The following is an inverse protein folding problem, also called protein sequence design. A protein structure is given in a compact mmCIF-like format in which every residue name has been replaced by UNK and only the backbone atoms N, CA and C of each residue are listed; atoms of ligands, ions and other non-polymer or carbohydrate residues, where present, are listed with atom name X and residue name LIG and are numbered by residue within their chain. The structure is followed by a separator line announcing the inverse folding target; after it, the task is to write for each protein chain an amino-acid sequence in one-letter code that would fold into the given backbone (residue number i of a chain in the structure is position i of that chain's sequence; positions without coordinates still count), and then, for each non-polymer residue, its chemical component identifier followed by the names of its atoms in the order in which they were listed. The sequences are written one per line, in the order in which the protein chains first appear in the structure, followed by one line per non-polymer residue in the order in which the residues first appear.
data_IF_641880372261
#
_entry.id   IF_641880372261
#
_cell.length_a   1.000
_cell.length_b   1.000
_cell.length_c   1.000
_cell.angle_alpha   90.00
_cell.angle_beta   90.00
_cell.angle_gamma   90.00
#
_symmetry.space_group_name_H-M   'P 1'
#
loop_
_entity.id
_entity.type
_entity.pdbx_description
1 polymer ?
#
# COMPACT_ATOMS: atom_id res chain seq x y z
N UNK A 1 25.71 9.78 10.84
CA UNK A 1 25.12 10.52 11.71
C UNK A 1 23.77 10.34 11.67
N UNK A 2 22.81 9.79 12.08
CA UNK A 2 21.25 9.75 11.87
C UNK A 2 20.66 11.21 11.70
N UNK A 3 20.12 11.76 10.51
CA UNK A 3 19.84 12.76 10.20
C UNK A 3 17.60 12.27 10.25
N UNK A 4 17.43 13.19 11.07
CA UNK A 4 16.01 13.22 11.73
C UNK A 4 15.21 14.68 10.85
N UNK A 5 16.06 14.91 10.39
CA UNK A 5 14.94 15.94 9.52
C UNK A 5 14.76 15.89 7.99
N UNK A 6 15.86 14.18 7.63
CA UNK A 6 15.25 13.74 6.24
C UNK A 6 14.28 12.92 5.99
N UNK A 7 12.92 13.80 5.53
CA UNK A 7 11.97 13.48 4.87
C UNK A 7 12.27 13.39 3.23
N UNK A 8 11.39 12.08 2.81
CA UNK A 8 11.38 11.63 1.55
C UNK A 8 10.13 12.54 0.94
N UNK A 9 10.07 13.87 0.81
CA UNK A 9 9.13 14.55 -0.08
C UNK A 9 9.07 14.51 -1.48
N UNK A 10 9.08 13.58 -2.35
CA UNK A 10 9.92 13.14 -3.71
C UNK A 10 8.20 12.95 -4.36
N UNK A 11 8.33 13.96 -5.62
CA UNK A 11 6.89 14.69 -6.42
C UNK A 11 6.16 13.35 -6.72
N UNK A 12 6.80 11.67 -7.00
CA UNK A 12 5.82 10.79 -7.21
C UNK A 12 5.27 10.17 -5.98
N UNK A 13 6.03 10.18 -4.61
CA UNK A 13 5.74 9.60 -3.63
C UNK A 13 4.60 10.24 -3.75
N UNK A 14 4.87 11.94 -3.22
CA UNK A 14 3.52 12.58 -2.87
C UNK A 14 1.89 12.58 -3.68
N UNK A 15 2.90 12.68 -5.03
CA UNK A 15 1.65 12.84 -6.04
C UNK A 15 0.74 11.49 -5.77
N UNK A 16 1.74 10.03 -6.00
CA UNK A 16 0.88 9.29 -5.81
C UNK A 16 0.16 9.12 -4.56
N UNK A 17 0.44 9.77 -3.65
CA UNK A 17 -0.70 9.30 -1.90
C UNK A 17 -1.64 10.66 -2.39
N UNK A 18 -1.73 11.58 -2.97
CA UNK A 18 -2.57 12.50 -3.33
C UNK A 18 -3.32 12.29 -4.40
N UNK A 19 -2.72 12.00 -5.81
CA UNK A 19 -3.74 10.98 -6.35
C UNK A 19 -4.53 10.05 -6.00
N UNK A 20 -4.54 8.86 -5.08
CA UNK A 20 -5.10 8.02 -4.50
C UNK A 20 -6.06 8.48 -3.09
N UNK A 21 -5.74 9.32 -2.83
CA UNK A 21 -6.34 9.99 -1.88
C UNK A 21 -7.48 10.45 -2.37
N UNK A 22 -7.71 11.64 -3.35
CA UNK A 22 -8.37 12.26 -4.59
C UNK A 22 -9.29 11.36 -4.92
N UNK A 23 -8.87 10.34 -6.16
CA UNK A 23 -9.52 9.01 -6.66
C UNK A 23 -10.52 8.75 -5.51
N UNK A 24 -10.06 7.89 -4.22
CA UNK A 24 -10.88 7.73 -3.55
C UNK A 24 -11.98 8.57 -2.98
N UNK A 25 -11.40 10.13 -2.94
CA UNK A 25 -12.37 11.42 -2.57
C UNK A 25 -13.60 11.47 -3.09
N UNK A 26 -13.21 11.19 -4.45
CA UNK A 26 -13.87 11.41 -5.86
C UNK A 26 -15.08 10.02 -6.09
N UNK A 27 -14.86 9.36 -5.74
CA UNK A 27 -15.36 7.49 -6.01
C UNK A 27 -16.38 7.69 -4.96
N UNK A 28 -15.58 7.97 -3.44
CA UNK A 28 -16.95 7.95 -2.26
C UNK A 28 -17.40 9.36 -2.56
N UNK A 29 -17.49 10.83 -3.10
CA UNK A 29 -18.45 12.03 -2.96
C UNK A 29 -19.70 12.06 -4.03
N UNK A 30 -18.53 13.03 -5.14
CA UNK A 30 -19.53 12.72 -6.15
C UNK A 30 -19.86 11.83 -7.37
N UNK A 31 -18.49 10.68 -7.03
CA UNK A 31 -19.58 9.60 -8.14
C UNK A 31 -19.75 8.52 -7.25
N UNK A 32 -19.88 8.75 -5.98
CA UNK A 32 -20.65 7.40 -5.42
C UNK A 32 -22.50 7.23 -6.08
N UNK A 33 -23.00 7.89 -6.25
CA UNK A 33 -24.81 8.12 -6.87
C UNK A 33 -24.60 7.39 -7.65
N UNK A 34 -23.59 7.23 -8.52
CA UNK A 34 -23.25 6.27 -9.95
C UNK A 34 -22.83 5.17 -9.43
N UNK A 35 -22.44 4.45 -8.86
CA UNK A 35 -21.87 2.85 -8.13
C UNK A 35 -22.00 2.50 -7.20
N UNK A 36 -22.68 3.32 -6.05
CA UNK A 36 -23.34 2.33 -4.98
C UNK A 36 -24.71 2.51 -5.08
N UNK A 37 -25.35 1.42 -4.01
CA UNK A 37 -26.49 1.24 -4.06
C UNK A 37 -27.41 2.60 -4.00
N UNK A 38 -28.91 2.51 -4.09
CA UNK A 38 -29.81 4.11 -3.96
C UNK A 38 -29.66 4.07 -2.56
N UNK A 39 -29.37 5.87 -1.90
CA UNK A 39 -29.62 5.95 -0.32
C UNK A 39 -28.15 5.37 0.46
N UNK A 40 -27.21 5.07 -0.33
CA UNK A 40 -25.94 4.61 0.54
C UNK A 40 -25.57 5.83 1.45
N UNK A 41 -25.06 6.01 2.07
CA UNK A 41 -24.78 6.90 3.40
C UNK A 41 -23.19 7.18 3.10
N UNK A 42 -22.64 8.28 2.78
CA UNK A 42 -21.45 8.88 2.95
C UNK A 42 -20.08 7.67 3.59
N UNK A 43 -19.29 7.05 3.13
CA UNK A 43 -18.54 6.41 4.00
C UNK A 43 -17.42 6.46 5.28
N UNK A 44 -17.87 7.41 6.23
CA UNK A 44 -17.13 7.97 7.08
C UNK A 44 -15.90 7.23 7.39
N UNK A 45 -16.41 5.76 8.22
CA UNK A 45 -15.62 5.40 9.02
C UNK A 45 -14.37 4.17 7.73
N UNK A 46 -14.77 4.48 6.39
CA UNK A 46 -13.76 3.66 5.40
C UNK A 46 -13.17 5.11 5.51
N UNK A 47 -13.36 5.92 4.99
CA UNK A 47 -12.63 7.11 5.25
C UNK A 47 -11.59 7.64 6.00
N UNK A 48 -12.09 7.50 7.18
CA UNK A 48 -10.75 7.36 8.04
C UNK A 48 -9.51 6.04 8.34
N UNK A 49 -10.31 5.25 7.79
CA UNK A 49 -9.13 4.07 7.30
C UNK A 49 -8.44 4.06 6.34
N UNK A 50 -9.21 4.78 5.19
CA UNK A 50 -8.39 4.77 3.96
C UNK A 50 -7.25 5.64 4.37
N UNK A 51 -7.60 7.12 4.69
CA UNK A 51 -6.63 8.12 5.09
C UNK A 51 -5.60 7.97 5.94
N UNK A 52 -6.07 6.88 6.98
CA UNK A 52 -5.06 6.65 8.09
C UNK A 52 -4.34 5.68 6.57
N UNK A 53 -4.51 4.18 6.20
CA UNK A 53 -3.35 4.08 5.21
C UNK A 53 -2.44 4.75 4.96
N UNK A 54 -2.70 5.86 4.02
CA UNK A 54 -1.96 6.25 3.26
C UNK A 54 -1.27 7.41 4.03
N UNK A 55 -1.25 7.66 5.46
CA UNK A 55 -0.43 8.57 6.48
C UNK A 55 0.60 6.90 7.17
N UNK A 56 -0.28 6.15 7.38
CA UNK A 56 1.20 5.07 7.76
C UNK A 56 1.43 4.37 6.64
N UNK A 57 1.28 4.55 5.28
CA UNK A 57 2.05 4.19 4.27
C UNK A 57 3.16 5.34 4.31
N UNK A 58 3.05 6.51 4.04
CA UNK A 58 4.01 7.78 4.38
C UNK A 58 4.89 7.61 5.24
N UNK A 59 4.65 7.09 6.62
CA UNK A 59 5.53 7.25 7.57
C UNK A 59 5.94 6.27 7.03
N UNK A 60 5.64 5.14 6.96
CA UNK A 60 6.54 3.76 6.19
C UNK A 60 8.07 4.25 5.57
N UNK A 61 7.60 4.91 4.09
CA UNK A 61 8.72 5.43 2.80
C UNK A 61 9.22 6.88 3.25
N UNK A 62 8.09 7.29 3.79
CA UNK A 62 8.74 8.96 3.39
C UNK A 62 9.14 9.77 4.73
N UNK A 63 9.32 8.93 5.94
CA UNK A 63 9.75 9.11 7.08
C UNK A 63 11.63 9.33 7.37
N UNK A 64 12.17 9.32 8.38
CA UNK A 64 13.49 9.04 8.71
C UNK A 64 13.52 7.51 8.78
N UNK A 65 12.64 7.08 9.31
CA UNK A 65 12.75 5.52 9.09
C UNK A 65 13.35 4.60 8.07
N UNK A 66 12.91 4.83 7.00
CA UNK A 66 13.41 4.84 5.38
C UNK A 66 15.30 4.79 5.37
N UNK A 67 15.41 6.06 5.87
CA UNK A 67 16.92 6.36 5.72
C UNK A 67 17.78 4.97 6.83
N UNK A 68 17.18 5.38 7.92
CA UNK A 68 17.98 4.74 8.88
C UNK A 68 17.61 2.89 8.69
N UNK A 69 16.51 2.46 7.76
CA UNK A 69 16.38 1.28 7.66
C UNK A 69 17.41 0.37 6.39
N UNK A 70 17.98 1.97 5.35
CA UNK A 70 18.65 1.44 4.83
C UNK A 70 19.89 1.66 5.15
N UNK A 71 20.62 2.37 5.69
CA UNK A 71 22.20 2.84 5.64
C UNK A 71 22.68 2.16 7.27
N UNK A 72 21.58 2.12 8.40
CA UNK A 72 21.97 1.97 9.78
C UNK A 72 21.01 0.79 10.71
N UNK A 73 20.27 0.33 10.65
CA UNK A 73 19.07 -0.40 11.31
C UNK A 73 18.65 -1.63 10.46
N UNK A 74 19.20 -2.78 10.13
CA UNK A 74 18.37 -3.81 9.73
C UNK A 74 16.74 -4.20 9.77
N UNK A 75 16.95 -3.56 11.47
CA UNK A 75 15.35 -4.15 12.29
C UNK A 75 14.62 -2.96 12.03
N UNK A 76 14.92 -1.60 11.60
CA UNK A 76 14.17 -0.70 11.16
C UNK A 76 13.92 -0.62 9.54
N UNK A 77 14.36 -1.24 9.18
CA UNK A 77 14.15 -1.56 7.89
C UNK A 77 13.30 -3.08 7.95
N UNK A 78 13.06 -3.89 8.57
CA UNK A 78 12.31 -4.91 8.83
C UNK A 78 11.01 -4.43 9.20
N UNK A 79 10.59 -3.52 10.39
CA UNK A 79 9.86 -2.40 11.15
C UNK A 79 8.76 -1.82 9.08
N UNK A 80 9.73 -1.55 8.81
CA UNK A 80 9.25 -0.59 7.54
C UNK A 80 8.36 -1.56 6.83
N UNK A 81 9.33 -2.29 6.66
CA UNK A 81 8.27 -3.91 5.95
C UNK A 81 6.78 -4.70 7.14
N UNK A 82 6.96 -4.44 7.70
CA UNK A 82 5.90 -4.54 8.98
C UNK A 82 4.55 -3.52 8.63
N UNK A 83 4.75 -2.22 8.88
CA UNK A 83 4.23 -1.14 8.62
C UNK A 83 3.78 -1.02 7.43
N UNK A 84 3.82 -1.47 6.36
CA UNK A 84 3.52 -1.46 4.58
C UNK A 84 2.35 -2.85 4.54
N UNK A 85 2.85 -4.31 5.27
CA UNK A 85 2.38 -5.38 5.05
C UNK A 85 1.11 -5.47 6.09
N UNK A 86 0.98 -4.92 6.96
CA UNK A 86 -0.16 -5.16 7.95
C UNK A 86 -1.09 -3.78 8.19
N UNK A 87 -1.02 -3.07 9.25
CA UNK A 87 -1.23 -1.93 9.16
C UNK A 87 -1.62 -1.01 7.88
N UNK A 88 -1.24 -0.54 7.22
CA UNK A 88 -0.99 0.04 5.95
C UNK A 88 -2.36 -0.92 5.16
N UNK A 89 -1.66 -2.01 4.41
CA UNK A 89 -2.50 -2.63 4.02
C UNK A 89 -3.91 -3.23 4.38
N UNK A 90 -4.05 -3.48 5.69
CA UNK A 90 -5.39 -3.96 6.01
C UNK A 90 -6.06 -2.34 6.36
N UNK A 91 -5.58 -1.48 7.02
CA UNK A 91 -5.99 0.04 6.63
C UNK A 91 -6.68 0.47 5.61
N UNK A 92 -5.98 0.19 4.48
CA UNK A 92 -6.39 -0.02 2.84
C UNK A 92 -7.57 -0.64 2.83
N UNK A 93 -7.44 -1.61 2.77
CA UNK A 93 -8.80 -3.07 2.14
C UNK A 93 -10.06 -2.37 3.03
N UNK A 94 -10.01 -2.20 4.57
CA UNK A 94 -10.86 -1.89 5.35
C UNK A 94 -11.30 -0.30 4.75
N UNK A 95 -10.62 0.66 4.48
CA UNK A 95 -10.99 1.85 4.05
C UNK A 95 -11.67 1.82 2.61
N UNK A 96 -11.61 0.39 1.65
CA UNK A 96 -12.50 0.68 0.67
C UNK A 96 -14.02 0.01 0.67
N UNK A 97 -14.78 0.68 0.48
CA UNK A 97 -16.22 0.24 0.80
C UNK A 97 -16.89 -0.80 -0.40
N UNK A 98 -17.73 -1.81 0.20
CA UNK A 98 -17.47 -3.06 -0.46
C UNK A 98 -18.25 -2.56 -2.02
N UNK A 99 -18.70 -1.92 -2.18
CA UNK A 99 -19.56 -1.80 -3.91
C UNK A 99 -18.35 -0.73 -4.64
N UNK A 100 -17.63 0.04 -4.13
CA UNK A 100 -16.30 -0.15 -5.20
C UNK A 100 -15.30 -1.62 -5.27
N UNK A 101 -15.88 -2.13 -4.55
CA UNK A 101 -14.76 -3.57 -4.54
C UNK A 101 -15.73 -3.97 -5.65
N UNK A 102 -16.88 -4.06 -5.30
CA UNK A 102 -18.11 -5.47 -6.13
C UNK A 102 -18.18 -4.27 -7.55
N UNK A 103 -17.69 -3.51 -8.07
CA UNK A 103 -18.12 -3.12 -9.13
C UNK A 103 -16.77 -3.25 -10.18
N UNK A 104 -15.45 -3.69 -9.11
CA UNK A 104 -14.69 -3.77 -10.11
C UNK A 104 -14.75 -5.75 -10.17
N UNK A 105 -14.98 -6.29 -9.02
CA UNK A 105 -15.30 -8.07 -9.11
C UNK A 105 -16.43 -8.12 -10.31
N UNK A 106 -17.10 -7.33 -10.77
CA UNK A 106 -18.12 -7.81 -11.66
C UNK A 106 -17.71 -8.39 -13.26
N UNK A 107 -16.42 -7.81 -13.49
CA UNK A 107 -15.81 -8.33 -14.61
C UNK A 107 -15.62 -10.10 -13.93
N UNK A 108 -15.66 -11.13 -14.69
CA UNK A 108 -15.74 -12.59 -15.30
C UNK A 108 -14.22 -12.58 -14.34
N UNK A 109 -13.32 -11.82 -15.51
CA UNK A 109 -11.44 -12.47 -14.95
C UNK A 109 -11.33 -11.44 -13.85
N UNK A 110 -11.66 -10.76 -13.42
CA UNK A 110 -11.63 -10.15 -12.34
C UNK A 110 -12.08 -10.88 -10.90
N UNK A 111 -13.48 -11.31 -11.06
CA UNK A 111 -13.60 -12.26 -10.16
C UNK A 111 -12.97 -13.50 -9.60
N UNK A 112 -12.57 -13.76 -11.38
CA UNK A 112 -11.62 -15.64 -11.40
C UNK A 112 -10.20 -15.10 -10.79
N UNK A 113 -9.53 -14.02 -10.58
CA UNK A 113 -8.08 -14.02 -10.59
C UNK A 113 -8.33 -13.40 -8.73
N UNK A 114 -9.31 -12.70 -8.41
CA UNK A 114 -9.39 -12.30 -6.98
C UNK A 114 -9.83 -13.69 -6.33
N UNK A 115 -10.63 -14.21 -6.82
CA UNK A 115 -10.61 -15.98 -6.10
C UNK A 115 -9.86 -16.91 -6.13
N UNK A 116 -8.89 -16.69 -6.40
CA UNK A 116 -7.38 -17.13 -6.77
C UNK A 116 -6.32 -16.84 -5.80
N UNK A 117 -6.46 -14.94 -5.98
CA UNK A 117 -5.14 -14.55 -5.40
C UNK A 117 -5.86 -14.87 -3.82
N UNK A 118 -6.99 -14.54 -3.43
CA UNK A 118 -7.53 -14.75 -2.21
C UNK A 118 -7.65 -16.49 -1.41
N UNK A 119 -7.34 -17.41 -1.88
CA UNK A 119 -6.97 -18.92 -1.32
C UNK A 119 -5.75 -18.74 -0.14
N UNK A 120 -5.78 -19.45 0.91
CA UNK A 120 -5.11 -19.26 1.75
C UNK A 120 -3.54 -19.61 1.55
N UNK A 121 -3.15 -20.66 0.32
CA UNK A 121 -2.46 -21.98 0.28
C UNK A 121 -1.36 -20.43 -0.83
N UNK A 122 -2.49 -19.81 -1.83
CA UNK A 122 -1.58 -19.07 -3.06
C UNK A 122 -1.05 -17.71 -1.89
N UNK A 123 -1.90 -17.14 -1.36
CA UNK A 123 -1.33 -16.13 -0.55
C UNK A 123 0.25 -16.63 0.21
N UNK A 124 0.12 -17.57 1.25
CA UNK A 124 1.07 -17.84 1.74
C UNK A 124 2.15 -17.92 0.77
N UNK A 125 1.75 -18.79 -0.28
CA UNK A 125 2.95 -19.07 -1.59
C UNK A 125 3.59 -17.97 -1.89
N UNK A 126 2.83 -16.72 -2.31
CA UNK A 126 3.01 -15.57 -3.08
C UNK A 126 3.76 -14.65 -2.27
N UNK A 127 3.02 -14.00 -1.06
CA UNK A 127 3.62 -13.90 0.02
C UNK A 127 5.33 -14.06 0.41
N UNK A 128 5.13 -15.69 0.49
CA UNK A 128 6.65 -16.17 0.49
C UNK A 128 7.52 -16.29 -0.43
N UNK A 129 7.25 -15.88 -1.48
CA UNK A 129 7.61 -15.62 -2.57
C UNK A 129 9.04 -14.63 -2.93
N UNK A 130 7.52 -13.51 -2.76
CA UNK A 130 7.77 -12.04 -2.76
C UNK A 130 9.18 -11.66 -1.60
N UNK A 131 8.87 -12.32 -0.37
CA UNK A 131 9.21 -11.88 0.87
C UNK A 131 10.45 -12.08 0.41
N UNK A 132 11.20 -13.75 -0.26
CA UNK A 132 12.23 -14.54 -0.56
C UNK A 132 12.77 -13.93 -1.24
N UNK A 133 12.59 -13.47 -2.67
CA UNK A 133 13.18 -13.00 -3.76
C UNK A 133 13.54 -11.55 -3.33
N UNK A 134 12.90 -10.46 -2.29
CA UNK A 134 13.61 -9.38 -2.07
C UNK A 134 14.42 -9.14 -1.47
N UNK A 135 14.51 -10.50 -0.73
CA UNK A 135 15.94 -10.63 0.62
C UNK A 135 16.67 -11.79 -0.25
N UNK A 136 17.13 -11.95 -0.82
CA UNK A 136 17.86 -12.42 -2.08
C UNK A 136 19.41 -11.36 -1.92
N UNK A 137 20.21 -11.90 -2.14
CA UNK A 137 21.69 -10.75 -1.86
C UNK A 137 21.62 -10.15 -3.16
N UNK A 138 21.65 -10.26 -4.08
CA UNK A 138 21.63 -9.52 -5.48
C UNK A 138 20.30 -8.63 -5.13
N UNK A 139 19.42 -9.06 -5.15
CA UNK A 139 17.76 -7.93 -5.61
C UNK A 139 18.01 -7.53 -4.26
N UNK A 140 18.70 -7.75 -2.83
CA UNK A 140 18.32 -6.53 -1.75
C UNK A 140 19.56 -5.58 -2.39
N UNK A 141 20.54 -5.73 -2.75
CA UNK A 141 22.15 -4.68 -3.17
C UNK A 141 21.40 -3.91 -4.30
N UNK A 142 20.88 -4.36 -5.41
CA UNK A 142 20.25 -3.76 -6.40
C UNK A 142 18.72 -2.47 -5.59
N UNK A 143 18.27 -3.03 -4.90
CA UNK A 143 16.91 -2.02 -4.32
C UNK A 143 17.77 -1.10 -3.64
N UNK A 144 18.82 -1.21 -2.98
CA UNK A 144 19.69 -0.56 -2.25
C UNK A 144 20.27 0.76 -2.99
N UNK A 145 20.79 -0.07 -4.53
CA UNK A 145 21.51 1.13 -5.35
C UNK A 145 20.34 1.89 -6.55
N UNK A 146 19.38 1.33 -6.59
CA UNK A 146 18.61 1.79 -7.19
C UNK A 146 17.38 2.08 -6.59
N UNK A 147 16.83 3.08 -6.90
CA UNK A 147 15.58 4.30 -6.42
C UNK A 147 14.10 3.34 -6.77
N UNK A 148 13.89 3.40 -8.69
CA UNK A 148 12.90 2.90 -8.89
C UNK A 148 12.70 1.16 -8.33
N UNK A 149 13.90 0.25 -8.24
CA UNK A 149 13.79 -0.86 -7.77
C UNK A 149 13.27 -0.84 -6.32
N UNK A 150 13.62 0.05 -5.37
CA UNK A 150 13.21 0.50 -3.96
C UNK A 150 12.23 0.63 -4.52
N UNK A 151 11.19 1.54 -5.20
CA UNK A 151 10.19 1.54 -4.84
C UNK A 151 9.16 0.23 -5.47
N UNK A 152 9.98 -0.26 -5.99
CA UNK A 152 8.88 -1.68 -6.34
C UNK A 152 9.18 -2.58 -5.27
N UNK A 153 9.82 -2.64 -4.72
CA UNK A 153 10.21 -3.34 -3.66
C UNK A 153 8.94 -2.99 -2.60
N UNK A 154 8.80 -1.58 -1.69
CA UNK A 154 7.68 -1.34 -1.12
C UNK A 154 6.64 -1.10 -1.52
N UNK A 155 5.67 -1.40 -3.07
CA UNK A 155 4.71 -1.41 -3.82
C UNK A 155 4.76 -2.88 -3.66
N UNK A 156 5.28 -3.59 -3.44
CA UNK A 156 4.88 -5.30 -3.89
C UNK A 156 4.66 -5.57 -2.39
N UNK A 157 5.17 -5.29 -1.24
CA UNK A 157 5.17 -5.15 0.04
C UNK A 157 3.82 -4.72 -0.01
N UNK A 158 3.17 -3.76 -0.29
CA UNK A 158 1.95 -3.61 0.06
C UNK A 158 0.67 -3.64 -1.01
#
# INVERSE_FOLDING_TARGET
MIDWSHWHNEPYLIGGLVLTGWLWAVLAGPLRRRFAPIGTPFPRAQAWSFYSALVVFYLAVGSPLDQIGERFLFSAHMLQHQLLIYPAAILFLIGLPHWMVDTVLRRPACLKLGRLLTQPVICAVVYTLVVSLWHMPTLYDWALQNKLVHVAEHVTFF
#
